data_IF_406333442721
#
_entry.id   IF_406333442721
#
_cell.length_a   1.000
_cell.length_b   1.000
_cell.length_c   1.000
_cell.angle_alpha   90.00
_cell.angle_beta   90.00
_cell.angle_gamma   90.00
#
_symmetry.space_group_name_H-M   'P 1'
#
loop_
_entity.id
_entity.type
_entity.pdbx_description
1 polymer ?
#
# COMPACT_ATOMS: atom_id res chain seq x y z
N UNK A 1 13.35 -40.67 38.01
CA UNK A 1 13.44 -40.09 36.68
C UNK A 1 13.05 -38.86 36.66
N UNK A 2 13.52 -37.39 36.76
CA UNK A 2 12.72 -36.30 36.82
C UNK A 2 11.75 -35.88 35.50
N UNK A 3 10.86 -35.88 35.17
CA UNK A 3 9.95 -35.87 34.07
C UNK A 3 10.37 -34.16 33.35
N UNK A 4 11.40 -33.57 34.19
CA UNK A 4 11.70 -31.79 33.90
C UNK A 4 13.16 -31.92 33.00
N UNK A 5 13.70 -32.84 32.29
CA UNK A 5 15.12 -32.58 31.78
C UNK A 5 14.91 -32.60 30.65
N UNK A 6 15.19 -31.81 29.53
CA UNK A 6 15.07 -31.56 27.81
C UNK A 6 15.80 -32.48 27.77
N UNK A 7 15.73 -33.46 27.01
CA UNK A 7 16.79 -34.45 25.97
C UNK A 7 18.04 -33.69 25.26
N UNK A 8 18.56 -33.85 24.55
CA UNK A 8 19.74 -33.71 23.74
C UNK A 8 19.03 -33.52 22.51
N UNK A 9 17.94 -34.35 21.91
CA UNK A 9 17.35 -34.27 20.73
C UNK A 9 15.87 -33.32 21.05
N UNK A 10 15.78 -33.13 22.01
CA UNK A 10 14.43 -32.23 22.49
C UNK A 10 15.65 -30.44 22.53
N UNK A 11 16.59 -30.62 22.95
CA UNK A 11 17.33 -29.62 22.55
C UNK A 11 17.62 -28.87 21.23
N UNK A 12 17.89 -29.93 20.40
CA UNK A 12 18.12 -29.91 19.19
C UNK A 12 16.91 -29.52 18.22
N UNK A 13 16.08 -29.56 18.45
CA UNK A 13 14.32 -29.99 17.52
C UNK A 13 14.26 -28.30 18.10
N UNK A 14 14.80 -27.81 19.12
CA UNK A 14 13.80 -26.09 20.03
C UNK A 14 14.67 -25.66 19.01
N UNK A 15 16.12 -26.22 18.93
CA UNK A 15 16.81 -25.25 18.45
C UNK A 15 16.88 -24.71 16.90
N UNK A 16 16.43 -26.13 16.73
CA UNK A 16 16.03 -25.84 14.45
C UNK A 16 14.75 -24.68 14.49
N UNK A 17 14.22 -25.07 15.34
CA UNK A 17 12.57 -24.38 15.63
C UNK A 17 12.74 -22.72 15.74
N UNK A 18 13.83 -22.75 16.84
CA UNK A 18 14.44 -21.17 16.62
C UNK A 18 15.11 -20.43 15.48
N UNK A 19 15.50 -21.17 14.55
CA UNK A 19 16.38 -20.97 13.53
C UNK A 19 15.24 -20.19 12.28
N UNK A 20 14.42 -21.28 12.23
CA UNK A 20 13.17 -21.43 11.29
C UNK A 20 12.64 -20.14 11.37
N UNK A 21 12.06 -19.97 12.71
CA UNK A 21 11.41 -18.71 13.59
C UNK A 21 11.95 -17.47 13.07
N UNK A 22 13.36 -17.43 13.48
CA UNK A 22 13.54 -16.50 12.86
C UNK A 22 14.13 -16.19 11.64
N UNK A 23 14.28 -17.38 10.47
CA UNK A 23 14.51 -16.99 9.18
C UNK A 23 12.87 -16.54 9.15
N UNK A 24 11.79 -16.97 9.16
CA UNK A 24 10.26 -16.27 8.79
C UNK A 24 9.81 -14.64 9.30
N UNK A 25 10.71 -14.49 11.19
CA UNK A 25 10.80 -13.23 11.12
C UNK A 25 11.32 -12.13 10.09
N UNK A 26 12.82 -12.77 9.71
CA UNK A 26 13.56 -12.04 8.86
C UNK A 26 12.77 -11.80 7.53
N UNK A 27 12.31 -13.11 6.69
CA UNK A 27 11.55 -12.74 5.56
C UNK A 27 10.40 -11.59 6.13
N UNK A 28 9.43 -11.84 6.85
CA UNK A 28 8.61 -10.70 7.19
C UNK A 28 9.20 -9.27 6.95
N UNK A 29 10.25 -9.19 7.60
CA UNK A 29 10.66 -7.63 7.83
C UNK A 29 10.96 -7.21 6.88
N UNK A 30 11.67 -8.21 5.77
CA UNK A 30 11.97 -7.81 4.37
C UNK A 30 10.66 -7.52 3.40
N UNK A 31 9.83 -8.22 3.62
CA UNK A 31 8.54 -7.69 2.94
C UNK A 31 8.12 -6.57 3.57
N UNK A 32 8.08 -6.46 4.87
CA UNK A 32 7.44 -5.07 5.19
C UNK A 32 8.20 -4.19 4.51
N UNK A 33 9.96 -3.39 4.68
CA UNK A 33 10.48 -2.92 3.94
C UNK A 33 10.02 -2.79 2.58
N UNK A 34 9.59 -3.40 1.44
CA UNK A 34 9.59 -3.42 0.66
C UNK A 34 7.95 -2.87 0.02
N UNK A 35 7.05 -3.18 1.25
CA UNK A 35 5.39 -2.67 1.22
C UNK A 35 5.43 -1.40 1.78
N UNK A 36 6.38 -0.94 2.76
CA UNK A 36 6.68 0.53 2.89
C UNK A 36 7.18 1.56 2.16
N UNK A 37 7.91 0.85 0.73
CA UNK A 37 8.96 1.49 -0.14
C UNK A 37 7.49 2.07 -1.05
N UNK A 38 6.47 0.59 -1.26
CA UNK A 38 5.50 0.75 -2.21
C UNK A 38 4.79 1.79 -1.98
N UNK A 39 4.23 1.63 -0.80
CA UNK A 39 3.00 2.89 0.19
C UNK A 39 3.72 4.18 -0.17
N UNK A 40 5.36 4.85 -0.22
CA UNK A 40 5.53 5.64 -0.26
C UNK A 40 5.46 6.08 -1.61
N UNK A 41 5.82 5.42 -2.73
CA UNK A 41 5.94 5.47 -4.36
C UNK A 41 4.18 5.97 -4.31
N UNK A 42 3.15 5.05 -4.32
CA UNK A 42 1.95 5.28 -4.23
C UNK A 42 1.22 6.92 -3.16
N UNK A 43 1.84 7.19 -2.35
CA UNK A 43 2.22 8.67 -1.62
C UNK A 43 2.31 9.72 -2.79
N UNK A 44 3.54 9.46 -3.38
CA UNK A 44 4.11 10.42 -4.58
C UNK A 44 3.20 10.49 -6.06
N UNK A 45 3.10 9.08 -6.20
CA UNK A 45 1.71 8.97 -7.76
C UNK A 45 0.47 9.79 -7.33
N UNK A 46 0.03 9.72 -5.74
CA UNK A 46 -1.25 10.36 -5.24
C UNK A 46 -1.40 12.11 -5.40
N UNK A 47 -0.04 12.33 -4.77
CA UNK A 47 0.38 14.12 -5.04
C UNK A 47 0.71 14.16 -6.26
N UNK A 48 0.92 14.12 -7.51
CA UNK A 48 0.73 14.17 -8.76
C UNK A 48 -0.47 14.12 -9.31
N UNK A 49 -1.37 12.92 -9.28
CA UNK A 49 -2.45 12.56 -9.62
C UNK A 49 -3.53 13.73 -9.23
N UNK A 50 -3.23 14.23 -7.89
CA UNK A 50 -4.18 15.50 -7.29
C UNK A 50 -3.93 16.67 -8.16
N UNK A 51 -2.68 17.13 -8.19
CA UNK A 51 -1.98 18.23 -8.76
C UNK A 51 -2.30 18.26 -10.33
N UNK A 52 -2.54 17.18 -11.13
CA UNK A 52 -3.29 17.49 -12.41
C UNK A 52 -4.50 17.44 -12.74
N UNK A 53 -5.26 16.99 -11.55
CA UNK A 53 -6.83 17.27 -11.43
C UNK A 53 -6.85 17.93 -10.96
N UNK A 54 -6.16 19.07 -10.48
CA UNK A 54 -6.54 20.42 -9.69
C UNK A 54 -6.16 21.13 -10.87
N UNK A 55 -4.90 21.01 -11.91
CA UNK A 55 -4.70 22.08 -12.65
C UNK A 55 -5.83 21.34 -14.03
N UNK A 56 -6.28 20.16 -13.95
CA UNK A 56 -7.78 20.12 -15.00
C UNK A 56 -9.03 20.86 -14.50
N UNK A 57 -9.03 20.94 -13.36
CA UNK A 57 -10.32 21.49 -12.42
C UNK A 57 -10.49 23.25 -12.79
N UNK A 58 -9.17 23.68 -12.17
CA UNK A 58 -9.00 24.75 -12.84
C UNK A 58 -9.36 25.45 -14.43
N UNK A 59 -9.07 24.42 -15.16
CA UNK A 59 -8.72 24.77 -16.76
C UNK A 59 -10.18 24.81 -16.98
N UNK A 60 -10.94 23.99 -16.45
CA UNK A 60 -12.64 23.67 -16.68
C UNK A 60 -13.33 24.96 -16.12
N UNK A 61 -12.66 25.28 -14.92
CA UNK A 61 -13.59 26.55 -14.57
C UNK A 61 -13.43 27.74 -15.54
N UNK A 62 -11.99 28.05 -15.76
CA UNK A 62 -12.03 29.01 -16.42
C UNK A 62 -12.13 28.98 -18.07
N UNK A 63 -12.99 27.87 -18.01
CA UNK A 63 -12.87 27.02 -19.53
C UNK A 63 -14.65 27.96 -19.77
N UNK A 64 -14.29 29.69 -20.85
CA UNK A 64 -15.45 30.40 -20.84
C UNK A 64 -16.99 29.48 -22.29
N UNK A 65 -17.97 30.24 -22.02
CA UNK A 65 -18.68 30.07 -23.14
C UNK A 65 -18.50 30.47 -23.78
N UNK A 66 -18.61 30.51 -25.27
CA UNK A 66 -18.09 31.48 -26.56
C UNK A 66 -19.48 32.56 -26.36
N UNK A 67 -18.87 33.79 -26.30
CA UNK A 67 -20.13 35.06 -26.36
C UNK A 67 -20.74 35.26 -27.70
N UNK A 68 -20.02 34.71 -28.53
CA UNK A 68 -20.55 34.77 -30.06
C UNK A 68 -21.43 33.77 -30.56
N UNK A 69 -22.55 33.97 -30.95
CA UNK A 69 -23.10 32.72 -31.88
C UNK A 69 -22.21 31.83 -32.69
N UNK A 70 -22.06 30.41 -32.53
CA UNK A 70 -21.28 29.65 -33.12
C UNK A 70 -22.00 28.78 -34.35
N UNK A 71 -21.91 29.05 -35.39
CA UNK A 71 -22.14 27.61 -36.31
C UNK A 71 -22.07 26.67 -35.67
N UNK A 72 -23.59 25.59 -36.31
CA UNK A 72 -23.56 24.08 -35.95
C UNK A 72 -21.98 23.47 -35.92
N UNK A 73 -21.55 23.70 -36.69
CA UNK A 73 -19.82 22.56 -36.64
C UNK A 73 -19.26 23.12 -35.86
N UNK A 74 -18.86 24.62 -35.15
CA UNK A 74 -18.56 25.16 -34.03
C UNK A 74 -18.78 24.83 -32.98
N UNK A 75 -20.12 24.69 -32.54
CA UNK A 75 -21.14 24.14 -31.80
C UNK A 75 -20.84 22.97 -31.17
N UNK A 76 -20.50 22.11 -32.42
CA UNK A 76 -20.47 20.63 -32.57
C UNK A 76 -18.59 20.40 -31.96
N UNK A 77 -17.94 21.02 -32.18
CA UNK A 77 -16.59 21.20 -32.25
C UNK A 77 -16.11 21.33 -30.23
N UNK A 78 -16.96 22.39 -30.06
CA UNK A 78 -17.10 22.86 -28.50
C UNK A 78 -17.40 21.94 -27.72
N UNK A 79 -18.43 20.88 -28.09
CA UNK A 79 -19.46 20.43 -27.30
C UNK A 79 -18.66 19.20 -26.60
N UNK A 80 -17.46 18.53 -28.07
CA UNK A 80 -16.73 17.28 -28.04
C UNK A 80 -15.50 17.84 -26.98
N UNK A 81 -14.98 19.03 -27.43
CA UNK A 81 -13.53 19.29 -26.43
C UNK A 81 -13.88 19.34 -25.21
N UNK A 82 -14.88 20.01 -24.63
CA UNK A 82 -15.47 20.25 -23.39
C UNK A 82 -15.90 18.54 -23.25
N UNK A 83 -16.97 18.01 -23.41
CA UNK A 83 -16.64 16.76 -23.22
C UNK A 83 -15.10 15.86 -23.19
N UNK A 84 -14.20 15.82 -23.78
CA UNK A 84 -13.01 15.35 -23.72
C UNK A 84 -12.37 15.69 -22.47
N UNK A 85 -12.41 17.24 -22.47
CA UNK A 85 -11.83 17.38 -20.92
C UNK A 85 -12.33 17.00 -19.88
N UNK A 86 -13.54 16.83 -19.77
CA UNK A 86 -14.65 16.15 -18.77
C UNK A 86 -14.33 14.88 -18.38
N UNK A 87 -13.80 13.83 -19.28
CA UNK A 87 -13.39 12.80 -19.33
C UNK A 87 -12.06 12.60 -19.06
N UNK A 88 -11.33 13.65 -18.93
CA UNK A 88 -9.74 13.49 -18.32
C UNK A 88 -9.83 13.94 -17.30
N UNK A 89 -10.66 14.67 -16.83
CA UNK A 89 -10.85 14.95 -15.23
C UNK A 89 -11.39 13.67 -14.60
N UNK A 90 -12.81 13.31 -14.94
CA UNK A 90 -12.96 11.94 -14.50
C UNK A 90 -11.88 10.99 -14.16
N UNK A 91 -11.08 10.61 -15.51
CA UNK A 91 -10.42 9.65 -15.44
C UNK A 91 -9.19 9.94 -13.63
N UNK A 92 -8.68 11.27 -14.20
CA UNK A 92 -8.27 11.71 -12.66
C UNK A 92 -8.98 11.17 -11.64
N UNK A 93 -10.12 11.64 -11.24
CA UNK A 93 -10.47 11.48 -10.29
C UNK A 93 -10.53 10.18 -9.60
N UNK A 94 -11.46 9.02 -10.72
CA UNK A 94 -11.46 7.66 -10.63
C UNK A 94 -9.24 7.21 -10.11
N UNK A 95 -8.69 7.66 -11.04
CA UNK A 95 -7.22 7.03 -10.52
C UNK A 95 -6.85 7.58 -9.23
N UNK A 96 -7.32 8.51 -8.90
CA UNK A 96 -7.13 9.48 -7.34
C UNK A 96 -8.05 8.19 -6.20
N UNK A 97 -8.75 7.87 -6.84
CA UNK A 97 -10.14 6.90 -5.88
C UNK A 97 -9.33 5.56 -5.79
N UNK A 98 -8.99 5.29 -6.70
CA UNK A 98 -8.14 4.02 -7.01
C UNK A 98 -7.29 3.73 -6.12
N UNK A 99 -6.02 4.71 -6.15
CA UNK A 99 -4.73 5.51 -5.77
C UNK A 99 -5.29 5.24 -3.79
N UNK A 100 -6.20 5.62 -3.00
CA UNK A 100 -6.38 5.16 -1.76
C UNK A 100 -6.81 4.32 -1.57
N UNK A 101 -7.77 3.39 -1.99
CA UNK A 101 -8.32 1.92 -1.78
C UNK A 101 -6.53 1.28 -1.66
N UNK A 102 -5.85 1.32 -2.80
CA UNK A 102 -4.69 0.63 -2.67
C UNK A 102 -3.79 0.72 -1.65
N UNK A 103 -3.72 2.19 -1.27
CA UNK A 103 -2.90 2.87 0.20
C UNK A 103 -3.19 2.01 1.46
N UNK A 104 -4.66 2.34 1.41
CA UNK A 104 -5.62 1.47 2.52
C UNK A 104 -5.39 0.29 2.87
N UNK A 105 -5.37 -0.89 1.72
CA UNK A 105 -4.89 -2.34 1.94
C UNK A 105 -3.73 -2.57 1.96
N UNK A 106 -2.87 -1.91 1.27
CA UNK A 106 -1.51 -1.47 1.67
C UNK A 106 -1.15 -1.35 3.29
N UNK A 107 -1.92 -0.73 3.82
CA UNK A 107 -1.41 -0.07 4.92
C UNK A 107 -2.21 -1.16 6.75
N UNK A 108 -3.33 -1.76 6.09
CA UNK A 108 -3.63 -2.66 6.59
C UNK A 108 -2.61 -3.58 6.54
N UNK A 109 -2.37 -4.51 5.67
CA UNK A 109 -1.67 -5.74 5.35
C UNK A 109 -0.17 -5.27 6.34
N UNK A 110 0.56 -4.06 5.98
CA UNK A 110 1.56 -3.69 6.80
C UNK A 110 1.53 -3.91 8.41
N UNK A 111 0.28 -3.86 8.56
CA UNK A 111 -0.20 -3.38 10.05
C UNK A 111 -0.57 -5.13 10.52
N UNK A 112 -0.80 -6.13 9.94
CA UNK A 112 -0.92 -7.41 9.69
C UNK A 112 0.41 -8.02 10.00
N UNK A 113 1.35 -7.87 8.91
CA UNK A 113 2.85 -8.13 9.13
C UNK A 113 3.19 -7.36 10.58
N UNK A 114 3.18 -6.64 10.80
CA UNK A 114 3.75 -5.63 12.26
C UNK A 114 3.24 -6.89 13.28
N UNK A 115 1.87 -7.26 13.20
CA UNK A 115 1.39 -7.95 14.23
C UNK A 115 2.30 -9.43 14.73
N UNK A 116 2.39 -9.86 13.15
CA UNK A 116 2.48 -11.25 13.05
C UNK A 116 4.62 -11.49 13.08
N UNK A 117 5.55 -10.05 13.36
CA UNK A 117 6.27 -9.83 13.63
C UNK A 117 6.41 -10.03 14.89
N UNK A 118 5.46 -9.10 15.72
CA UNK A 118 5.44 -9.01 17.01
C UNK A 118 5.03 -10.29 17.87
N UNK A 119 4.29 -11.20 17.22
CA UNK A 119 4.12 -12.44 17.81
C UNK A 119 5.06 -13.31 17.43
N UNK A 120 6.13 -13.42 16.45
CA UNK A 120 7.05 -14.19 16.11
C UNK A 120 8.19 -14.01 17.19
N UNK A 121 8.64 -12.87 17.36
CA UNK A 121 9.40 -12.15 18.64
C UNK A 121 9.21 -12.88 19.49
N UNK A 122 7.99 -12.71 20.10
CA UNK A 122 7.38 -13.27 21.76
C UNK A 122 7.43 -14.57 21.39
N UNK A 123 7.33 -15.34 20.55
CA UNK A 123 7.47 -16.61 20.27
C UNK A 123 8.80 -17.17 20.36
N UNK A 124 9.72 -16.10 19.84
CA UNK A 124 10.72 -17.03 20.01
C UNK A 124 11.63 -16.78 21.20
N UNK A 125 11.65 -15.57 21.72
CA UNK A 125 11.71 -15.24 23.78
C UNK A 125 11.54 -16.09 24.46
N UNK A 126 9.75 -16.92 24.37
CA UNK A 126 9.76 -17.98 25.17
C UNK A 126 10.30 -19.38 24.58
N UNK A 127 10.54 -20.00 23.84
CA UNK A 127 11.21 -20.64 23.22
C UNK A 127 12.75 -20.78 23.96
N UNK A 128 13.43 -19.70 23.49
CA UNK A 128 14.71 -19.25 24.16
C UNK A 128 14.84 -19.78 25.43
N UNK A 129 14.01 -18.98 25.97
CA UNK A 129 13.67 -19.49 27.72
C UNK A 129 13.94 -20.72 28.18
N UNK A 130 13.28 -21.70 27.83
CA UNK A 130 12.91 -23.51 27.57
C UNK A 130 14.16 -23.45 27.28
N UNK A 131 15.17 -23.35 26.20
CA UNK A 131 16.52 -23.79 25.50
C UNK A 131 17.32 -23.70 26.51
N UNK A 132 17.28 -22.38 27.06
CA UNK A 132 18.24 -22.10 28.34
C UNK A 132 17.71 -22.44 29.94
N UNK A 133 17.64 -23.07 30.01
CA UNK A 133 16.35 -23.76 30.81
C UNK A 133 17.08 -25.44 31.21
#
# INVERSE_FOLDING_TARGET
MNPSQLTIKDRQLLQRLLVIRSDKEAKLRRELVLHRQKFRELLDRQILINLDRQAQTNRLRQWQIPAQILTPTELITFKLTLMNEYQKERALAETAEMLVIEKEQLESTMVHMQKAILWLVKSQQKLQEVVDE
#
